data_IF_359911474541
#
_entry.id   IF_359911474541
#
_cell.length_a   1.000
_cell.length_b   1.000
_cell.length_c   1.000
_cell.angle_alpha   90.00
_cell.angle_beta   90.00
_cell.angle_gamma   90.00
#
_symmetry.space_group_name_H-M   'P 1'
#
loop_
_entity.id
_entity.type
_entity.pdbx_description
1 polymer ?
#
# COMPACT_ATOMS: atom_id res chain seq x y z
N UNK A 1 23.73 71.00 0.24
CA UNK A 1 22.94 71.02 1.58
C UNK A 1 22.83 69.56 0.84
N UNK A 2 22.58 68.33 1.86
CA UNK A 2 23.18 68.17 2.83
C UNK A 2 23.24 66.37 2.96
N UNK A 3 24.45 66.33 3.88
CA UNK A 3 24.63 64.74 4.66
C UNK A 3 24.43 63.26 3.97
N UNK A 4 25.87 62.93 4.22
CA UNK A 4 26.52 61.34 3.82
C UNK A 4 25.55 60.61 4.83
N UNK A 5 25.23 59.46 4.12
CA UNK A 5 25.84 58.07 5.26
C UNK A 5 26.42 57.19 4.24
N UNK A 6 27.55 56.75 4.70
CA UNK A 6 27.99 55.37 4.78
C UNK A 6 27.94 54.70 5.96
N UNK A 7 27.73 53.11 5.49
CA UNK A 7 27.19 52.40 5.90
C UNK A 7 28.54 51.11 5.61
N UNK A 8 29.70 51.00 5.78
CA UNK A 8 30.21 49.79 5.37
C UNK A 8 30.36 48.68 6.03
N UNK A 9 30.59 47.46 5.75
CA UNK A 9 30.71 46.58 6.25
C UNK A 9 29.87 45.54 7.07
N UNK A 10 29.98 44.02 6.96
CA UNK A 10 30.90 42.87 6.81
C UNK A 10 29.95 41.84 6.27
N UNK A 11 30.89 41.02 5.75
CA UNK A 11 31.75 39.83 5.79
C UNK A 11 30.77 38.65 6.70
N UNK A 12 30.62 37.51 5.86
CA UNK A 12 31.30 36.33 5.36
C UNK A 12 30.80 35.11 6.22
N UNK A 13 30.24 34.07 5.77
CA UNK A 13 30.60 32.53 6.24
C UNK A 13 29.19 31.98 6.68
N UNK A 14 28.05 31.24 6.06
CA UNK A 14 28.39 29.60 6.63
C UNK A 14 28.21 29.01 5.30
N UNK A 15 29.41 28.56 4.83
CA UNK A 15 29.66 26.92 5.15
C UNK A 15 28.99 26.50 4.42
N UNK A 16 28.84 25.20 3.71
CA UNK A 16 29.35 23.70 3.36
C UNK A 16 27.57 23.42 4.30
N UNK A 17 26.52 23.29 3.38
CA UNK A 17 25.86 21.85 4.14
C UNK A 17 26.33 20.71 2.99
N UNK A 18 27.01 20.09 4.01
CA UNK A 18 27.25 18.71 3.34
C UNK A 18 26.42 18.15 3.21
N UNK A 19 25.84 17.41 1.58
CA UNK A 19 24.56 16.85 1.33
C UNK A 19 25.18 15.43 1.35
N UNK A 20 25.11 15.15 2.99
CA UNK A 20 24.72 13.36 3.37
C UNK A 20 23.87 13.67 2.73
N UNK A 21 24.04 12.31 1.73
CA UNK A 21 23.03 11.79 1.09
C UNK A 21 22.90 10.16 2.40
N UNK A 22 21.80 10.73 3.26
CA UNK A 22 21.01 9.66 3.92
C UNK A 22 20.19 9.41 3.06
N UNK A 23 20.41 8.10 1.80
CA UNK A 23 19.51 7.29 1.76
C UNK A 23 18.79 6.32 2.63
N UNK A 24 17.93 6.92 3.51
CA UNK A 24 17.26 6.07 3.68
C UNK A 24 15.89 6.53 4.66
N UNK A 25 15.70 8.03 4.67
CA UNK A 25 14.25 8.56 5.29
C UNK A 25 13.07 8.11 3.79
N UNK A 26 12.40 7.49 3.85
CA UNK A 26 11.39 6.95 3.51
C UNK A 26 10.01 7.90 3.94
N UNK A 27 9.85 8.69 3.37
CA UNK A 27 8.60 9.87 3.43
C UNK A 27 7.89 9.29 4.05
N UNK A 28 7.61 9.07 5.60
CA UNK A 28 6.08 9.12 6.39
C UNK A 28 5.13 9.99 5.46
N UNK A 29 3.87 9.16 5.10
CA UNK A 29 2.56 9.68 4.52
C UNK A 29 1.37 9.98 5.65
N UNK A 30 1.18 11.00 5.90
CA UNK A 30 -0.11 11.26 6.54
C UNK A 30 -1.45 11.14 5.69
N UNK A 31 -2.06 10.46 5.42
CA UNK A 31 -3.19 10.37 5.10
C UNK A 31 -4.67 11.34 5.99
N UNK A 32 -5.47 12.08 5.35
CA UNK A 32 -6.45 12.60 6.06
C UNK A 32 -7.33 11.45 5.71
N UNK A 33 -7.60 10.81 6.95
CA UNK A 33 -8.37 9.80 7.49
C UNK A 33 -9.62 10.77 7.48
N UNK A 34 -10.88 9.95 6.60
CA UNK A 34 -12.34 10.46 6.70
C UNK A 34 -13.25 9.61 7.15
N UNK A 35 -13.07 9.44 8.84
CA UNK A 35 -14.13 8.07 9.53
C UNK A 35 -15.55 8.35 9.05
N UNK A 36 -15.72 8.77 8.05
CA UNK A 36 -17.29 8.52 7.65
C UNK A 36 -17.58 7.58 6.60
N UNK A 37 -16.52 7.30 5.61
CA UNK A 37 -16.14 6.76 4.70
C UNK A 37 -15.45 5.51 5.11
N UNK A 38 -15.08 5.20 6.21
CA UNK A 38 -14.63 3.78 6.01
C UNK A 38 -15.43 3.27 7.77
N UNK A 39 -15.34 1.98 8.01
CA UNK A 39 -16.36 0.65 9.22
C UNK A 39 -15.38 1.43 10.33
N UNK A 40 -15.96 0.57 11.25
CA UNK A 40 -15.25 0.15 12.43
C UNK A 40 -13.90 -0.34 12.11
N UNK A 41 -12.99 -0.39 12.98
CA UNK A 41 -11.51 -0.83 12.41
C UNK A 41 -11.63 -2.65 12.72
N UNK A 42 -11.07 -3.49 11.82
CA UNK A 42 -10.99 -4.65 11.94
C UNK A 42 -9.50 -5.06 12.08
N UNK A 43 -9.76 -6.19 13.36
CA UNK A 43 -7.98 -6.78 13.77
C UNK A 43 -7.91 -7.95 12.66
N UNK A 44 -6.66 -8.49 12.46
CA UNK A 44 -5.98 -9.12 11.62
C UNK A 44 -4.47 -10.10 12.50
N UNK A 45 -5.24 -10.37 13.18
CA UNK A 45 -4.22 -11.09 14.88
C UNK A 45 -2.71 -11.88 13.51
N UNK A 46 -3.18 -12.87 12.94
CA UNK A 46 -2.50 -13.71 12.44
C UNK A 46 -1.04 -13.15 11.68
N UNK A 47 -1.64 -11.93 11.09
CA UNK A 47 -0.56 -10.51 10.28
C UNK A 47 -0.21 -9.47 11.19
N UNK A 48 -0.96 -9.27 12.37
CA UNK A 48 -0.23 -8.47 13.38
C UNK A 48 -0.70 -7.02 13.07
N UNK A 49 -1.93 -6.63 12.02
CA UNK A 49 -2.32 -5.73 11.81
C UNK A 49 -4.00 -5.19 12.08
N UNK A 50 -4.14 -3.88 12.17
CA UNK A 50 -5.93 -3.33 12.25
C UNK A 50 -6.29 -2.41 11.29
N UNK A 51 -7.29 -2.41 10.54
CA UNK A 51 -7.75 -1.92 9.39
C UNK A 51 -9.23 -1.05 9.18
N UNK A 52 -9.51 -0.37 8.79
CA UNK A 52 -10.84 0.14 8.57
C UNK A 52 -11.06 -0.10 7.32
N UNK A 53 -12.52 -0.72 6.77
CA UNK A 53 -12.27 -0.89 5.35
C UNK A 53 -13.10 0.51 4.73
N UNK A 54 -13.18 -0.27 3.38
CA UNK A 54 -14.35 1.13 3.03
C UNK A 54 -15.93 1.01 3.53
N UNK A 55 -16.71 2.16 4.13
CA UNK A 55 -17.96 1.71 4.29
C UNK A 55 -18.82 1.42 3.50
N UNK A 56 -20.12 0.49 3.62
CA UNK A 56 -20.05 -0.90 2.94
C UNK A 56 -19.68 -1.84 2.27
N UNK A 57 -17.99 -1.97 2.39
CA UNK A 57 -18.14 -2.86 1.75
C UNK A 57 -17.44 -4.23 2.85
N UNK A 58 -19.03 -4.67 2.74
CA UNK A 58 -19.00 -6.07 3.55
C UNK A 58 -18.58 -7.20 3.74
N UNK A 59 -17.83 -7.26 4.70
CA UNK A 59 -16.96 -9.00 4.18
C UNK A 59 -18.70 -10.05 3.90
N UNK A 60 -17.46 -10.74 2.56
CA UNK A 60 -18.03 -11.53 1.80
C UNK A 60 -17.69 -13.71 2.68
N UNK A 61 -18.84 -14.27 3.07
CA UNK A 61 -18.35 -15.72 3.37
C UNK A 61 -17.64 -16.30 2.51
N UNK A 62 -16.49 -16.63 2.88
CA UNK A 62 -15.59 -17.26 2.25
C UNK A 62 -15.55 -18.65 1.87
N UNK A 63 -16.55 -19.31 3.12
CA UNK A 63 -17.02 -20.76 2.87
C UNK A 63 -18.16 -20.65 1.94
N UNK A 64 -18.80 -19.98 1.35
CA UNK A 64 -19.31 -19.74 -0.15
C UNK A 64 -18.72 -19.66 -1.20
N UNK A 65 -17.81 -19.12 -1.06
CA UNK A 65 -16.82 -18.59 -2.28
C UNK A 65 -15.54 -19.95 -2.16
N UNK A 66 -16.15 -20.65 -3.68
CA UNK A 66 -15.42 -22.19 -4.19
C UNK A 66 -14.04 -21.26 -4.69
N UNK A 67 -12.61 -21.18 -3.77
CA UNK A 67 -11.43 -20.79 -3.51
C UNK A 67 -10.91 -21.51 -4.78
N UNK A 68 -11.18 -22.44 -5.28
CA UNK A 68 -10.16 -23.38 -5.97
C UNK A 68 -9.29 -23.27 -6.91
N UNK A 69 -8.65 -21.77 -6.63
CA UNK A 69 -7.98 -21.10 -7.41
C UNK A 69 -6.84 -19.62 -7.13
N UNK A 70 -7.27 -19.88 -6.22
CA UNK A 70 -5.84 -18.51 -5.58
C UNK A 70 -4.37 -18.66 -5.23
N UNK A 71 -4.05 -20.50 -5.45
CA UNK A 71 -2.95 -21.07 -4.90
C UNK A 71 -2.30 -20.91 -6.32
N UNK A 72 -2.57 -20.11 -7.01
CA UNK A 72 -1.87 -20.18 -8.17
C UNK A 72 -1.14 -18.92 -8.22
N UNK A 73 -0.95 -17.71 -8.38
CA UNK A 73 -0.56 -16.41 -8.07
C UNK A 73 1.32 -16.69 -7.84
N UNK A 74 1.51 -17.79 -7.68
CA UNK A 74 2.69 -17.36 -6.84
C UNK A 74 3.83 -18.80 -7.48
N UNK A 75 2.66 -19.55 -7.89
CA UNK A 75 3.42 -20.92 -8.93
C UNK A 75 3.83 -20.75 -10.42
N UNK A 76 5.13 -19.41 -10.47
CA UNK A 76 5.59 -19.84 -11.51
C UNK A 76 7.35 -20.08 -11.08
N UNK A 77 7.05 -21.07 -11.77
CA UNK A 77 8.62 -21.99 -12.30
C UNK A 77 9.75 -22.15 -11.26
N UNK A 78 9.48 -22.09 -9.65
CA UNK A 78 10.40 -22.03 -8.83
C UNK A 78 10.03 -22.98 -7.83
N UNK A 79 10.86 -23.74 -7.45
CA UNK A 79 10.67 -24.71 -6.52
C UNK A 79 10.26 -24.21 -4.92
N UNK A 80 9.88 -22.86 -5.00
CA UNK A 80 9.32 -22.65 -3.69
C UNK A 80 7.67 -22.66 -3.40
N UNK A 81 7.36 -22.92 -2.02
CA UNK A 81 6.21 -23.71 -1.72
C UNK A 81 5.62 -22.03 -0.96
N UNK A 82 5.76 -20.72 -1.58
CA UNK A 82 5.21 -19.37 -1.19
C UNK A 82 3.56 -19.62 -1.86
N UNK A 83 2.78 -19.42 -0.82
CA UNK A 83 1.55 -19.38 -0.90
C UNK A 83 0.69 -18.09 -0.39
N UNK A 84 -0.63 -17.82 -0.92
CA UNK A 84 -0.86 -16.84 -0.57
C UNK A 84 -1.93 -17.18 0.34
N UNK A 85 -2.31 -16.67 1.74
CA UNK A 85 -3.56 -17.17 2.34
C UNK A 85 -4.41 -16.18 2.62
N UNK A 86 -5.81 -16.35 1.82
CA UNK A 86 -6.63 -15.23 2.47
C UNK A 86 -6.96 -15.06 3.78
N UNK A 87 -7.42 -13.86 4.21
CA UNK A 87 -7.80 -13.77 5.88
C UNK A 87 -9.45 -12.92 5.63
N UNK A 88 -9.41 -12.12 4.47
CA UNK A 88 -11.25 -11.39 4.07
C UNK A 88 -11.02 -11.19 2.80
N UNK A 89 -11.93 -11.01 2.56
CA UNK A 89 -12.77 -10.87 1.27
C UNK A 89 -13.71 -9.39 1.56
N UNK A 90 -13.92 -8.26 1.02
CA UNK A 90 -14.51 -7.30 1.52
C UNK A 90 -15.17 -6.55 0.45
N UNK A 91 -16.47 -6.57 0.37
CA UNK A 91 -16.68 -6.04 -1.28
C UNK A 91 -17.82 -4.88 -1.09
N UNK A 92 -17.88 -4.06 -1.97
CA UNK A 92 -18.84 -3.35 -2.38
C UNK A 92 -19.90 -4.20 -3.61
N UNK A 93 -21.01 -4.97 -3.24
CA UNK A 93 -21.23 -5.53 -4.53
C UNK A 93 -22.29 -5.08 -5.20
N UNK A 94 -22.29 -4.05 -5.47
CA UNK A 94 -23.59 -3.08 -6.02
C UNK A 94 -22.30 -2.44 -7.69
N UNK A 95 -21.08 -1.72 -6.77
CA UNK A 95 -19.84 -1.50 -7.41
C UNK A 95 -18.84 -2.43 -8.17
N UNK A 96 -19.42 -4.01 -7.82
CA UNK A 96 -18.05 -4.73 -7.65
C UNK A 96 -16.73 -4.02 -7.28
N UNK A 97 -16.53 -3.51 -6.36
CA UNK A 97 -15.25 -3.29 -5.42
C UNK A 97 -14.62 -4.30 -4.61
N UNK A 98 -13.65 -4.49 -4.88
CA UNK A 98 -13.34 -5.76 -3.85
C UNK A 98 -11.91 -5.01 -2.94
N UNK A 99 -11.99 -5.52 -1.48
CA UNK A 99 -10.64 -5.53 -1.05
C UNK A 99 -10.39 -7.09 -0.72
N UNK A 100 -8.90 -7.43 -0.84
CA UNK A 100 -8.71 -8.45 -0.14
C UNK A 100 -7.53 -8.42 0.78
N UNK A 101 -7.46 -8.93 1.58
CA UNK A 101 -6.45 -8.94 3.23
C UNK A 101 -6.35 -10.42 3.25
N UNK A 102 -4.95 -10.66 2.85
CA UNK A 102 -4.32 -12.02 2.44
C UNK A 102 -2.58 -11.98 3.44
N UNK A 103 -2.58 -12.97 4.31
CA UNK A 103 -0.87 -13.39 4.37
C UNK A 103 -0.22 -13.64 3.20
N UNK A 104 1.14 -13.29 3.16
CA UNK A 104 2.19 -14.08 2.00
C UNK A 104 2.82 -15.26 2.70
N UNK A 105 2.54 -16.03 2.52
CA UNK A 105 3.59 -17.32 3.29
C UNK A 105 4.72 -17.76 2.48
N UNK A 106 5.96 -16.94 2.42
CA UNK A 106 7.08 -16.94 1.60
C UNK A 106 8.23 -17.43 2.51
N UNK A 107 8.55 -18.40 1.99
CA UNK A 107 9.79 -19.23 2.46
C UNK A 107 10.83 -17.95 2.20
N UNK A 108 11.11 -16.72 1.67
CA UNK A 108 12.50 -15.68 1.39
C UNK A 108 11.39 -14.24 1.66
N UNK A 109 12.72 -13.63 1.92
CA UNK A 109 12.30 -12.42 2.41
C UNK A 109 11.73 -11.56 1.53
N UNK A 110 10.81 -10.32 2.36
CA UNK A 110 9.92 -9.64 1.21
C UNK A 110 10.46 -9.28 -0.32
N UNK A 111 11.84 -8.39 0.04
CA UNK A 111 12.68 -8.21 -0.96
C UNK A 111 12.54 -9.05 -2.72
N UNK A 112 12.52 -10.45 -2.02
CA UNK A 112 12.45 -11.39 -3.24
C UNK A 112 11.46 -11.53 -3.46
N UNK A 113 10.16 -11.45 -2.86
CA UNK A 113 8.91 -11.36 -3.52
C UNK A 113 8.64 -10.00 -4.39
N UNK A 114 9.29 -9.00 -3.83
CA UNK A 114 9.19 -7.61 -4.70
C UNK A 114 9.41 -7.61 -6.09
N UNK A 115 10.84 -8.28 -6.06
CA UNK A 115 11.60 -8.42 -7.73
C UNK A 115 10.38 -9.59 -8.23
N UNK A 116 9.84 -10.58 -7.61
CA UNK A 116 8.89 -11.40 -8.26
C UNK A 116 7.94 -10.85 -9.15
N UNK A 117 7.43 -10.17 -8.07
CA UNK A 117 5.79 -9.14 -8.75
C UNK A 117 6.74 -7.85 -9.85
N UNK A 118 7.90 -7.35 -9.53
CA UNK A 118 8.13 -6.19 -10.77
C UNK A 118 8.62 -7.39 -12.13
N UNK A 119 9.19 -8.36 -12.16
CA UNK A 119 9.15 -9.05 -12.95
C UNK A 119 7.69 -9.61 -13.55
N UNK A 120 7.33 -10.00 -12.86
CA UNK A 120 5.57 -10.63 -13.34
C UNK A 120 4.80 -9.51 -13.94
N UNK A 121 4.99 -7.93 -13.45
CA UNK A 121 4.43 -6.95 -13.86
C UNK A 121 4.98 -6.52 -15.11
N UNK A 122 6.19 -6.35 -15.26
CA UNK A 122 6.67 -6.08 -16.76
C UNK A 122 6.68 -7.28 -18.50
N UNK A 123 5.80 -8.02 -17.26
CA UNK A 123 5.18 -9.11 -18.65
C UNK A 123 3.97 -8.77 -18.63
N UNK A 124 3.14 -8.53 -17.90
CA UNK A 124 1.84 -8.07 -18.23
C UNK A 124 1.45 -6.50 -18.90
N UNK A 125 1.96 -6.60 -20.42
CA UNK A 125 1.88 -5.51 -21.30
C UNK A 125 0.34 -5.07 -20.89
N UNK A 126 -0.26 -5.29 -20.55
CA UNK A 126 -2.07 -4.91 -20.57
C UNK A 126 -2.48 -4.07 -19.16
N UNK A 127 -1.13 -3.74 -18.45
CA UNK A 127 -1.45 -2.89 -17.18
C UNK A 127 -0.21 -1.95 -17.16
N UNK A 128 -0.70 -0.77 -16.90
CA UNK A 128 0.49 0.14 -16.23
C UNK A 128 0.40 0.36 -15.14
N UNK A 129 1.71 -0.05 -14.77
CA UNK A 129 1.92 0.37 -13.09
C UNK A 129 2.65 1.57 -13.02
N UNK A 130 2.35 1.66 -11.73
CA UNK A 130 3.09 3.01 -10.79
C UNK A 130 3.94 2.20 -9.37
N UNK A 131 5.04 2.16 -8.89
CA UNK A 131 5.42 1.81 -7.68
C UNK A 131 5.79 2.96 -7.01
N UNK A 132 5.52 2.77 -5.86
CA UNK A 132 6.32 3.75 -4.88
C UNK A 132 6.04 2.97 -3.52
N UNK A 133 6.96 3.49 -2.65
CA UNK A 133 7.35 3.14 -1.12
C UNK A 133 7.37 4.25 -0.11
N UNK A 134 6.76 4.29 0.98
CA UNK A 134 5.92 4.95 1.94
C UNK A 134 6.13 4.38 3.64
N UNK A 135 6.30 5.09 4.53
CA UNK A 135 6.13 4.32 6.05
C UNK A 135 4.78 5.05 6.27
N UNK A 136 4.31 4.14 7.15
CA UNK A 136 2.98 4.21 7.89
C UNK A 136 2.86 3.41 8.76
N UNK A 137 2.65 3.50 10.24
CA UNK A 137 2.56 3.36 11.06
C UNK A 137 3.89 2.25 11.69
N UNK A 138 4.82 2.66 11.34
CA UNK A 138 5.81 1.47 11.72
C UNK A 138 6.01 0.59 10.59
N UNK A 139 4.98 0.51 9.34
CA UNK A 139 5.06 -0.32 8.58
C UNK A 139 6.32 0.59 7.01
N UNK A 140 6.66 -0.22 6.69
CA UNK A 140 7.73 0.57 5.24
C UNK A 140 6.18 -0.15 4.07
N UNK A 141 5.57 0.25 3.52
CA UNK A 141 4.92 -0.24 2.90
C UNK A 141 5.10 -0.19 0.87
N UNK A 142 5.46 -1.07 0.35
CA UNK A 142 5.25 -0.75 -1.06
C UNK A 142 4.34 -0.78 -1.60
N UNK A 143 3.75 0.19 -2.49
CA UNK A 143 2.46 -0.15 -3.45
C UNK A 143 2.75 0.01 -4.68
N UNK A 144 1.71 -0.61 -5.59
CA UNK A 144 1.68 -0.80 -6.90
C UNK A 144 0.54 -0.01 -6.78
N UNK A 145 0.28 0.43 -8.02
CA UNK A 145 -0.84 1.14 -9.02
C UNK A 145 -0.85 0.54 -10.13
N UNK A 146 -1.58 -0.90 -10.56
CA UNK A 146 -2.24 -1.25 -11.46
C UNK A 146 -3.55 -0.66 -12.10
N UNK A 147 -3.51 -0.69 -13.30
CA UNK A 147 -4.65 0.38 -13.96
C UNK A 147 -4.45 -0.19 -15.53
N UNK A 148 -5.85 -0.61 -15.90
CA UNK A 148 -5.76 -0.89 -17.55
C UNK A 148 -7.20 -0.12 -18.11
N UNK A 149 -7.78 -0.10 -18.98
CA UNK A 149 -9.18 0.41 -19.15
C UNK A 149 -10.43 -0.14 -18.56
N UNK A 150 -10.06 -1.23 -17.88
CA UNK A 150 -11.44 -2.07 -17.35
C UNK A 150 -11.03 -2.03 -15.56
N UNK A 151 -10.08 -1.87 -15.40
CA UNK A 151 -9.57 -1.95 -13.06
C UNK A 151 -8.27 -0.74 -13.17
N UNK A 152 -8.66 -0.59 -12.04
CA UNK A 152 -7.62 -0.03 -10.97
C UNK A 152 -7.43 -0.76 -9.46
N UNK A 153 -6.35 -0.88 -9.48
CA UNK A 153 -6.05 -2.03 -8.79
C UNK A 153 -4.70 -1.44 -7.67
N UNK A 154 -4.89 -1.35 -6.69
CA UNK A 154 -3.89 -0.57 -5.64
C UNK A 154 -3.38 -1.97 -4.61
N UNK A 155 -2.09 -2.29 -4.82
CA UNK A 155 -1.66 -3.59 -4.17
C UNK A 155 -0.75 -3.14 -2.98
N UNK A 156 -0.83 -3.30 -2.04
CA UNK A 156 0.25 -2.61 -1.26
C UNK A 156 0.63 -3.88 0.10
N UNK A 157 1.79 -4.06 -0.13
CA UNK A 157 3.02 -5.31 0.26
C UNK A 157 3.68 -4.62 1.45
N UNK A 158 3.59 -4.96 2.70
CA UNK A 158 4.52 -4.96 3.71
C UNK A 158 4.78 -5.89 4.69
N UNK A 159 5.88 -5.81 5.49
CA UNK A 159 5.82 -6.97 6.56
C UNK A 159 5.77 -6.12 8.29
N UNK A 160 4.60 -6.69 8.68
CA UNK A 160 4.08 -6.40 9.93
C UNK A 160 5.67 -6.44 11.45
N UNK A 161 5.24 -6.40 12.88
CA UNK A 161 6.06 -6.31 13.34
C UNK A 161 6.29 -8.01 13.92
N UNK A 162 5.66 -8.54 13.46
CA UNK A 162 5.93 -9.82 13.95
C UNK A 162 6.03 -10.74 12.59
N UNK A 163 6.98 -10.21 11.98
CA UNK A 163 7.93 -10.84 10.88
C UNK A 163 6.68 -11.67 9.86
N UNK A 164 5.36 -11.26 9.58
CA UNK A 164 4.81 -11.68 8.56
C UNK A 164 4.75 -10.85 7.82
N UNK A 165 4.58 -11.55 6.50
CA UNK A 165 4.31 -10.72 5.26
C UNK A 165 2.33 -10.42 4.59
N UNK A 166 2.44 -9.21 4.52
CA UNK A 166 0.78 -9.16 4.28
C UNK A 166 0.84 -8.45 3.08
N UNK A 167 -0.20 -8.70 2.62
CA UNK A 167 -0.90 -8.07 0.97
C UNK A 167 -2.39 -7.63 1.23
N UNK A 168 -2.63 -6.26 0.92
CA UNK A 168 -3.89 -5.75 0.60
C UNK A 168 -3.83 -5.42 -0.91
N UNK A 169 -5.04 -5.87 -1.70
CA UNK A 169 -5.70 -5.81 -2.59
C UNK A 169 -6.86 -5.12 -2.89
N UNK A 170 -6.90 -4.12 -3.25
CA UNK A 170 -8.17 -3.00 -3.67
C UNK A 170 -7.91 -3.37 -5.81
N UNK A 171 -9.25 -3.71 -5.61
CA UNK A 171 -9.54 -3.75 -6.92
C UNK A 171 -10.92 -3.31 -7.18
N UNK A 172 -10.80 -2.21 -8.07
CA UNK A 172 -12.27 -1.18 -8.28
C UNK A 172 -12.14 -1.41 -9.97
N UNK A 173 -13.63 -1.72 -10.49
CA UNK A 173 -13.80 -0.95 -11.73
C UNK A 173 -13.60 0.29 -12.64
N UNK A 174 -12.65 0.74 -13.42
CA UNK A 174 -12.49 1.89 -13.55
C UNK A 174 -13.73 2.79 -14.05
N UNK A 175 -14.83 2.34 -14.20
CA UNK A 175 -16.32 3.21 -14.58
C UNK A 175 -16.55 3.32 -13.43
N UNK A 176 -16.32 3.10 -12.14
CA UNK A 176 -16.60 3.15 -10.51
C UNK A 176 -15.27 3.92 -10.00
N UNK A 177 -14.39 4.06 -10.82
CA UNK A 177 -13.18 4.82 -9.66
C UNK A 177 -13.33 5.87 -9.81
N UNK A 178 -14.41 7.09 -8.92
CA UNK A 178 -14.67 7.89 -8.57
C UNK A 178 -13.68 8.44 -7.44
N UNK A 179 -13.87 10.30 -7.19
CA UNK A 179 -13.27 10.83 -6.12
C UNK A 179 -13.84 10.10 -5.02
N UNK A 180 -14.98 9.91 -4.70
CA UNK A 180 -15.74 9.21 -3.62
C UNK A 180 -14.92 7.64 -3.09
N UNK A 181 -14.72 6.93 -3.92
CA UNK A 181 -14.52 5.64 -4.20
C UNK A 181 -13.06 5.74 -4.08
N UNK A 182 -11.46 6.72 -4.11
CA UNK A 182 -10.95 6.67 -4.59
C UNK A 182 -10.51 7.34 -2.55
N UNK A 183 -11.13 8.42 -2.30
CA UNK A 183 -11.11 8.80 -0.97
C UNK A 183 -11.48 7.70 0.28
N UNK A 184 -12.18 6.91 -0.04
CA UNK A 184 -12.48 5.90 0.67
C UNK A 184 -11.65 4.49 0.73
N UNK A 185 -11.08 4.29 0.18
CA UNK A 185 -9.68 3.54 -0.50
C UNK A 185 -8.61 4.22 0.56
N UNK A 186 -8.07 5.57 0.09
CA UNK A 186 -7.26 5.95 1.11
C UNK A 186 -7.14 6.45 2.22
N UNK A 187 -8.45 6.65 2.70
CA UNK A 187 -8.71 6.58 4.00
C UNK A 187 -8.67 4.92 5.03
N UNK A 188 -8.93 4.05 4.29
CA UNK A 188 -8.77 2.76 4.41
C UNK A 188 -7.33 2.46 4.60
N UNK A 189 -6.88 2.61 3.57
CA UNK A 189 -5.10 2.49 3.95
C UNK A 189 -4.61 3.19 4.96
N UNK A 190 -5.17 4.90 5.30
CA UNK A 190 -4.57 5.85 6.35
C UNK A 190 -5.23 4.96 7.61
N UNK A 191 -5.78 4.27 7.79
CA UNK A 191 -6.47 3.74 9.14
C UNK A 191 -5.42 2.79 9.17
N UNK A 192 -4.90 1.98 8.55
CA UNK A 192 -3.87 0.67 8.47
C UNK A 192 -3.00 0.98 9.73
N UNK A 193 -2.96 0.40 10.65
CA UNK A 193 -1.93 0.48 12.28
C UNK A 193 -0.98 -0.99 12.20
N UNK A 194 -0.30 -1.19 13.36
CA UNK A 194 0.15 -2.10 13.98
C UNK A 194 -0.44 -2.58 15.15
N UNK A 195 -0.60 -4.04 15.01
CA UNK A 195 -0.96 -4.65 16.79
C UNK A 195 0.69 -4.61 17.21
N UNK A 196 0.59 -4.29 18.40
CA UNK A 196 1.79 -4.40 19.43
C UNK A 196 2.04 -5.52 19.95
#
# INVERSE_FOLDING_TARGET
>A
MGTKIMFTILLILFTFCNRNENKNNSNELFFAIDTTLISSPLTFNDIGIKISVPKKWDRLDLKKIEFHSINRIFSTNTSSQDTLRVLGIFADTLYKCYLFVSEVIASKELSYLLNLFDSSLTNMNKFKNLKGEFQKNGFLITQYLLQNQELVIFRLLSKSQNNRIFQLDYIIPRMFYDEKVARAVESSIGSLVSLK
#
